data_IF_341470253189
#
_entry.id   IF_341470253189
#
_cell.length_a   1.000
_cell.length_b   1.000
_cell.length_c   1.000
_cell.angle_alpha   90.00
_cell.angle_beta   90.00
_cell.angle_gamma   90.00
#
_symmetry.space_group_name_H-M   'P 1'
#
loop_
_entity.id
_entity.type
_entity.pdbx_description
1 polymer ?
#
# COMPACT_ATOMS: atom_id res chain seq x y z
N UNK A 1 -21.59 -17.08 -17.25
CA UNK A 1 -21.15 -16.55 -15.91
C UNK A 1 -21.67 -15.15 -16.18
N UNK A 2 -22.47 -14.72 -15.11
CA UNK A 2 -22.87 -13.32 -14.52
C UNK A 2 -21.58 -12.70 -13.91
N UNK A 3 -20.99 -11.45 -15.01
CA UNK A 3 -19.86 -10.55 -14.24
C UNK A 3 -20.51 -9.68 -13.27
N UNK A 4 -19.97 -10.67 -11.75
CA UNK A 4 -20.71 -10.30 -10.68
C UNK A 4 -19.35 -9.34 -9.97
N UNK A 5 -19.12 -8.35 -10.98
CA UNK A 5 -17.41 -7.19 -10.78
C UNK A 5 -18.44 -6.02 -10.42
N UNK A 6 -18.13 -5.65 -8.92
CA UNK A 6 -19.08 -4.56 -8.46
C UNK A 6 -18.10 -3.44 -8.81
N UNK A 7 -19.02 -2.08 -9.12
CA UNK A 7 -18.71 -1.07 -9.32
C UNK A 7 -17.24 -0.13 -8.34
N UNK A 8 -16.15 -0.65 -8.62
CA UNK A 8 -14.68 0.05 -7.93
C UNK A 8 -14.79 -0.74 -6.83
N UNK A 9 -14.90 -2.33 -7.32
CA UNK A 9 -14.15 -2.85 -6.13
C UNK A 9 -12.53 -3.07 -6.45
N UNK A 10 -11.85 -3.17 -4.97
CA UNK A 10 -10.27 -3.33 -4.55
C UNK A 10 -10.22 -4.92 -4.94
N UNK A 11 -9.21 -5.23 -5.99
CA UNK A 11 -8.83 -6.69 -5.58
C UNK A 11 -7.75 -6.98 -4.99
N UNK A 12 -7.58 -7.25 -4.39
CA UNK A 12 -6.87 -8.01 -3.58
C UNK A 12 -6.36 -9.10 -3.01
N UNK A 13 -5.36 -10.32 -2.34
CA UNK A 13 -5.44 -10.69 -1.51
C UNK A 13 -5.64 -10.76 -0.21
N UNK A 14 -6.52 -11.29 0.16
CA UNK A 14 -7.06 -11.21 1.93
C UNK A 14 -7.61 -12.41 2.33
N UNK A 15 -7.50 -11.98 4.16
CA UNK A 15 -8.33 -13.35 4.79
C UNK A 15 -10.01 -12.62 5.39
N UNK A 16 -10.66 -13.26 6.32
CA UNK A 16 -11.72 -12.83 6.91
C UNK A 16 -10.95 -11.32 7.73
N UNK A 17 -9.78 -11.28 8.11
CA UNK A 17 -9.38 -10.50 9.20
C UNK A 17 -8.72 -9.19 8.85
N UNK A 18 -7.64 -10.11 7.58
CA UNK A 18 -6.78 -8.85 7.08
C UNK A 18 -6.86 -8.87 4.94
N UNK A 19 -5.44 -7.41 4.55
CA UNK A 19 -5.86 -7.67 3.29
C UNK A 19 -4.39 -7.28 3.34
N UNK A 20 -3.69 -7.75 2.09
CA UNK A 20 -2.59 -8.14 1.99
C UNK A 20 -2.09 -6.41 0.75
N UNK A 21 -1.21 -5.87 1.23
CA UNK A 21 -0.91 -4.81 0.59
C UNK A 21 0.46 -5.03 0.06
N UNK A 22 1.26 -3.97 -1.17
CA UNK A 22 3.02 -4.16 -1.54
C UNK A 22 3.31 -3.03 -1.32
N UNK A 23 4.39 -2.84 -1.10
CA UNK A 23 5.10 -1.67 -1.06
C UNK A 23 6.70 -2.22 -1.24
N UNK A 24 7.38 -1.73 -2.01
CA UNK A 24 8.71 -1.57 -1.63
C UNK A 24 9.66 -0.55 -1.25
N UNK A 25 11.08 -0.93 -0.42
CA UNK A 25 11.45 -0.40 0.51
C UNK A 25 13.01 -0.83 0.52
N UNK A 26 13.72 0.20 0.68
CA UNK A 26 14.93 -0.14 0.70
C UNK A 26 15.41 -1.38 1.95
N UNK A 27 16.85 -2.02 1.33
CA UNK A 27 17.00 -3.17 1.88
C UNK A 27 16.69 -2.80 3.80
N UNK A 28 17.71 -1.37 4.18
CA UNK A 28 17.76 -1.58 5.69
C UNK A 28 16.04 -1.56 6.32
N UNK A 29 15.51 -0.87 5.83
CA UNK A 29 13.47 -0.53 6.29
C UNK A 29 13.50 -2.42 6.23
N UNK A 30 13.77 -3.22 5.01
CA UNK A 30 13.14 -4.38 5.01
C UNK A 30 13.33 -5.39 6.15
N UNK A 31 14.53 -5.45 6.51
CA UNK A 31 15.30 -6.41 7.08
C UNK A 31 15.16 -5.73 8.36
N UNK A 32 14.79 -4.60 8.94
CA UNK A 32 14.31 -3.87 9.77
C UNK A 32 12.93 -4.41 10.07
N UNK A 33 11.74 -4.22 9.43
CA UNK A 33 10.84 -4.57 9.42
C UNK A 33 10.75 -6.68 9.20
N UNK A 34 11.14 -7.14 9.07
CA UNK A 34 11.13 -8.83 8.82
C UNK A 34 11.76 -9.01 10.27
N UNK A 35 12.57 -8.55 10.89
CA UNK A 35 13.35 -8.69 12.10
C UNK A 35 12.64 -8.43 13.29
N UNK A 36 11.40 -7.51 13.04
CA UNK A 36 10.54 -6.95 14.51
C UNK A 36 8.78 -7.41 14.11
N UNK A 37 8.59 -8.25 12.83
CA UNK A 37 6.88 -8.10 11.75
C UNK A 37 6.68 -6.89 11.98
N UNK A 38 7.02 -6.04 11.94
CA UNK A 38 6.48 -4.37 12.19
C UNK A 38 7.42 -3.39 11.45
N UNK A 39 6.65 -2.32 11.04
CA UNK A 39 7.88 -0.90 10.88
C UNK A 39 8.28 -0.64 11.83
N UNK A 40 9.38 -0.20 12.00
CA UNK A 40 10.36 0.08 13.08
C UNK A 40 11.45 1.67 11.90
N UNK A 41 12.28 2.20 12.72
CA UNK A 41 13.27 2.86 12.00
C UNK A 41 13.86 1.61 11.50
N UNK A 42 14.76 2.46 9.87
CA UNK A 42 14.55 3.62 9.50
C UNK A 42 13.15 4.53 8.92
N UNK A 43 11.98 3.58 8.56
CA UNK A 43 10.59 3.62 8.62
C UNK A 43 10.40 5.15 8.72
N UNK A 44 9.56 5.64 8.12
CA UNK A 44 9.23 7.14 8.56
C UNK A 44 7.92 7.10 8.41
N UNK A 45 7.08 7.27 9.40
CA UNK A 45 5.43 6.98 9.46
C UNK A 45 4.81 8.37 9.01
N UNK A 46 5.19 9.90 9.10
CA UNK A 46 4.83 10.84 8.66
C UNK A 46 5.40 11.07 6.63
N UNK A 47 5.33 9.89 5.91
CA UNK A 47 5.69 10.16 4.90
C UNK A 47 3.96 9.74 4.11
N UNK A 48 3.84 10.31 3.17
CA UNK A 48 1.84 9.87 2.20
C UNK A 48 2.69 8.97 1.69
N UNK A 49 1.79 7.72 1.57
CA UNK A 49 2.22 6.43 0.94
C UNK A 49 0.60 6.63 0.09
N UNK A 50 0.83 5.16 -1.36
CA UNK A 50 0.56 5.05 -2.30
C UNK A 50 -0.08 3.75 -1.83
N UNK A 51 -1.34 3.39 -1.51
CA UNK A 51 -1.36 1.53 -0.63
C UNK A 51 -1.93 0.77 -2.24
N UNK A 52 -0.69 0.21 -2.33
CA UNK A 52 -1.36 -0.90 -3.61
C UNK A 52 -1.33 -2.66 -3.49
N UNK A 53 -2.83 -2.82 -3.72
CA UNK A 53 -2.93 -4.41 -3.37
C UNK A 53 -2.50 -5.25 -4.44
N UNK A 54 -1.91 -4.94 -5.52
CA UNK A 54 -1.40 -5.84 -6.46
C UNK A 54 0.00 -5.76 -6.42
N UNK A 55 0.98 -6.48 -6.02
CA UNK A 55 2.36 -7.12 -5.97
C UNK A 55 3.14 -6.86 -7.97
N UNK A 56 1.88 -7.53 -8.62
CA UNK A 56 2.65 -6.74 -10.16
C UNK A 56 3.09 -5.30 -10.61
N UNK A 57 1.86 -4.57 -9.63
CA UNK A 57 2.07 -3.22 -10.10
C UNK A 57 3.50 -2.80 -9.13
N UNK A 58 3.64 -3.10 -7.89
CA UNK A 58 4.89 -2.58 -7.21
C UNK A 58 6.08 -3.40 -7.78
N UNK A 59 6.09 -4.33 -8.25
CA UNK A 59 7.20 -4.89 -8.96
C UNK A 59 7.41 -4.12 -10.01
N UNK A 60 6.78 -3.98 -11.24
CA UNK A 60 6.66 -3.37 -12.43
C UNK A 60 7.32 -1.59 -11.65
N UNK A 61 6.90 -0.98 -10.66
CA UNK A 61 6.79 0.33 -10.03
C UNK A 61 8.29 0.92 -9.42
N UNK A 62 8.72 -0.26 -9.01
CA UNK A 62 10.47 -0.76 -8.45
C UNK A 62 11.17 -1.08 -9.86
N UNK A 63 10.61 -1.16 -10.84
CA UNK A 63 11.56 -1.64 -12.14
C UNK A 63 12.27 -3.42 -11.91
N UNK A 64 11.36 -3.96 -11.19
CA UNK A 64 11.39 -5.35 -10.80
C UNK A 64 12.24 -5.42 -9.81
N UNK A 65 12.40 -4.55 -8.59
CA UNK A 65 13.47 -4.16 -7.66
C UNK A 65 14.58 -3.79 -8.12
N UNK A 66 14.89 -3.51 -8.77
CA UNK A 66 16.32 -3.05 -9.42
C UNK A 66 16.34 -1.51 -8.87
N UNK A 67 15.38 -0.70 -8.59
CA UNK A 67 15.48 0.84 -8.47
C UNK A 67 16.16 1.55 -6.90
N UNK A 68 17.18 2.47 -6.84
CA UNK A 68 17.60 2.53 -5.67
C UNK A 68 16.70 3.31 -4.45
N UNK A 69 16.90 2.06 -3.19
CA UNK A 69 15.47 2.64 -2.02
C UNK A 69 14.22 1.70 -2.36
N UNK A 70 14.66 1.08 -3.01
CA UNK A 70 13.29 -0.29 -3.77
C UNK A 70 13.96 -1.19 -4.21
N UNK A 71 14.26 -1.82 -3.52
CA UNK A 71 15.46 -3.08 -3.92
C UNK A 71 14.33 -4.38 -2.92
N UNK A 72 13.44 -3.98 -2.40
CA UNK A 72 12.99 -5.10 -1.64
C UNK A 72 11.45 -4.77 -1.59
N UNK A 73 10.28 -5.74 -1.98
CA UNK A 73 9.10 -5.54 -1.86
C UNK A 73 8.10 -6.58 -1.17
N UNK A 74 7.70 -5.94 -0.10
CA UNK A 74 7.27 -6.22 1.16
C UNK A 74 5.98 -6.66 0.82
N UNK A 75 4.90 -7.93 1.22
CA UNK A 75 3.88 -8.37 1.49
C UNK A 75 3.24 -7.60 2.96
N UNK A 76 2.76 -6.93 3.26
CA UNK A 76 2.17 -6.23 4.26
C UNK A 76 0.66 -6.53 4.39
N UNK A 77 0.31 -7.48 5.42
CA UNK A 77 -1.13 -7.74 5.72
C UNK A 77 -1.49 -6.20 7.20
N UNK A 78 -2.66 -5.68 6.57
CA UNK A 78 -3.28 -4.77 7.40
C UNK A 78 -4.46 -5.43 7.68
N UNK A 79 -4.68 -5.05 8.97
CA UNK A 79 -6.45 -4.96 9.42
C UNK A 79 -7.49 -4.89 8.46
N UNK A 80 -8.60 -5.55 8.00
CA UNK A 80 -9.59 -5.05 7.38
C UNK A 80 -10.21 -3.72 8.13
N UNK A 81 -10.24 -3.68 9.21
CA UNK A 81 -10.88 -2.40 9.80
C UNK A 81 -9.59 -1.18 9.18
N UNK A 82 -8.25 -1.34 9.43
CA UNK A 82 -7.12 -0.78 9.46
C UNK A 82 -7.29 -0.30 7.40
N UNK A 83 -7.48 -0.54 6.85
CA UNK A 83 -8.36 -0.31 5.80
C UNK A 83 -9.18 0.44 4.96
N UNK A 84 -10.21 0.04 5.81
CA UNK A 84 -10.97 0.75 5.98
C UNK A 84 -11.14 1.77 5.92
N UNK A 85 -10.55 2.44 7.35
CA UNK A 85 -10.27 3.37 8.19
C UNK A 85 -8.74 4.10 6.89
N UNK A 86 -8.27 3.78 6.37
CA UNK A 86 -7.41 4.58 5.31
C UNK A 86 -8.09 4.73 4.09
N UNK A 87 -9.27 3.83 3.81
CA UNK A 87 -9.73 4.57 2.81
C UNK A 87 -10.64 5.66 2.92
N UNK A 88 -11.45 6.09 4.00
CA UNK A 88 -11.73 6.98 4.61
C UNK A 88 -11.42 7.94 4.57
N UNK A 89 -10.12 7.76 5.14
CA UNK A 89 -9.15 8.98 5.65
C UNK A 89 -8.14 9.10 4.17
N UNK A 90 -8.80 8.58 3.04
CA UNK A 90 -7.98 9.22 1.60
C UNK A 90 -8.47 9.93 0.62
N UNK A 91 -7.44 10.88 0.34
CA UNK A 91 -7.59 11.97 -1.04
C UNK A 91 -7.27 11.25 -2.03
N UNK A 92 -7.85 12.06 -3.35
CA UNK A 92 -8.05 11.77 -4.62
C UNK A 92 -6.48 11.88 -4.97
N UNK A 93 -5.89 11.43 -5.76
CA UNK A 93 -5.03 12.03 -6.50
C UNK A 93 -4.69 13.36 -7.37
N UNK A 94 -6.22 13.61 -8.01
CA UNK A 94 -6.45 14.53 -8.51
C UNK A 94 -7.35 15.02 -7.57
N UNK A 95 -7.21 16.85 -7.48
CA UNK A 95 -8.30 17.54 -7.11
C UNK A 95 -9.17 18.05 -8.43
N UNK A 96 -10.78 17.91 -8.51
CA UNK A 96 -11.57 18.46 -9.55
C UNK A 96 -11.47 19.58 -8.78
N UNK A 97 -10.69 20.58 -8.90
CA UNK A 97 -10.82 22.18 -8.67
C UNK A 97 -11.65 22.77 -7.32
N UNK A 98 -11.53 21.76 -6.31
CA UNK A 98 -12.59 22.27 -5.14
C UNK A 98 -11.90 21.94 -4.39
N UNK A 99 -10.96 22.16 -3.00
CA UNK A 99 -10.15 22.19 -2.21
C UNK A 99 -9.58 21.21 -1.80
N UNK A 100 -7.93 21.85 -0.87
CA UNK A 100 -6.98 21.06 -0.95
C UNK A 100 -6.76 20.67 0.35
N UNK A 101 -7.01 19.26 0.74
CA UNK A 101 -6.13 18.63 1.93
C UNK A 101 -5.25 17.75 1.95
N UNK A 102 -4.56 17.24 2.63
CA UNK A 102 -3.39 16.28 3.25
C UNK A 102 -4.36 15.41 3.20
N UNK A 103 -3.75 13.92 2.68
CA UNK A 103 -4.33 12.88 2.89
C UNK A 103 -3.84 11.41 2.62
N UNK A 104 -4.33 10.26 2.94
CA UNK A 104 -3.55 9.36 1.65
C UNK A 104 -3.89 9.18 0.65
N UNK A 105 -2.86 8.93 -0.43
CA UNK A 105 -3.84 8.33 -1.90
C UNK A 105 -3.95 7.23 -1.96
N UNK A 106 -4.84 6.81 -2.89
CA UNK A 106 -5.57 5.69 -3.05
C UNK A 106 -4.79 5.98 -4.77
#
# INVERSE_FOLDING_TARGET
MTDNNPYRAIRARFTENTITVYQAYSNEIADAALGTGTFVAPFKRGRMTWIKPSFLWVAYRSGWATKPNQERVLAIEITRSGFEWALRNACLSHVDNLQRLSGILL
#
